data_IF_729594494457
#
_entry.id   IF_729594494457
#
_cell.length_a   1.000
_cell.length_b   1.000
_cell.length_c   1.000
_cell.angle_alpha   90.00
_cell.angle_beta   90.00
_cell.angle_gamma   90.00
#
_symmetry.space_group_name_H-M   'P 1'
#
loop_
_entity.id
_entity.type
_entity.pdbx_description
1 polymer ?
#
# COMPACT_ATOMS: atom_id res chain seq x y z
N UNK A 1 14.72 5.39 -51.32
CA UNK A 1 14.72 6.73 -49.93
C UNK A 1 13.51 6.18 -49.18
N UNK A 2 12.38 5.19 -49.53
CA UNK A 2 11.95 4.74 -48.42
C UNK A 2 11.90 4.09 -47.26
N UNK A 3 13.14 3.39 -47.20
CA UNK A 3 13.60 2.13 -46.68
C UNK A 3 14.49 2.91 -45.19
N UNK A 4 14.50 4.06 -45.47
CA UNK A 4 15.93 4.45 -44.30
C UNK A 4 14.82 5.31 -43.73
N UNK A 5 13.81 5.61 -44.21
CA UNK A 5 13.11 6.27 -42.71
C UNK A 5 12.33 5.71 -41.47
N UNK A 6 12.03 4.18 -41.99
CA UNK A 6 11.15 3.01 -41.43
C UNK A 6 12.37 2.47 -40.25
N UNK A 7 13.56 2.32 -40.50
CA UNK A 7 14.64 2.07 -39.67
C UNK A 7 14.47 2.74 -38.47
N UNK A 8 15.21 3.85 -38.80
CA UNK A 8 14.40 5.19 -37.39
C UNK A 8 14.05 5.35 -36.79
N UNK A 9 12.85 5.03 -37.15
CA UNK A 9 11.03 5.07 -36.63
C UNK A 9 11.07 3.68 -35.59
N UNK A 10 11.70 3.21 -35.85
CA UNK A 10 12.17 1.41 -35.34
C UNK A 10 12.57 1.58 -33.92
N UNK A 11 14.15 2.26 -34.35
CA UNK A 11 14.93 2.68 -33.26
C UNK A 11 14.48 3.45 -32.08
N UNK A 12 13.80 4.39 -32.64
CA UNK A 12 13.53 5.78 -31.49
C UNK A 12 12.34 5.09 -30.87
N UNK A 13 11.25 4.21 -30.83
CA UNK A 13 10.73 3.34 -30.29
C UNK A 13 11.76 2.44 -29.41
N UNK A 14 12.43 1.56 -29.78
CA UNK A 14 13.30 0.62 -28.44
C UNK A 14 13.81 1.47 -27.81
N UNK A 15 14.09 3.00 -27.98
CA UNK A 15 14.82 3.21 -26.99
C UNK A 15 14.49 4.16 -25.35
N UNK A 16 12.64 4.64 -25.90
CA UNK A 16 11.69 4.87 -24.75
C UNK A 16 10.97 3.94 -23.74
N UNK A 17 11.51 2.30 -23.70
CA UNK A 17 10.69 1.26 -22.46
C UNK A 17 11.85 1.73 -21.56
N UNK A 18 11.03 2.66 -20.76
CA UNK A 18 11.56 2.48 -18.71
C UNK A 18 12.01 1.33 -19.01
N UNK A 19 13.47 1.47 -18.10
CA UNK A 19 14.38 0.33 -17.82
C UNK A 19 13.76 -0.05 -16.45
N UNK A 20 12.57 -1.14 -16.71
CA UNK A 20 12.47 -1.68 -15.32
C UNK A 20 13.02 -2.44 -14.70
N UNK A 21 14.02 -2.62 -15.30
CA UNK A 21 15.79 -3.55 -14.75
C UNK A 21 16.37 -2.51 -13.52
N UNK A 22 16.40 -0.89 -13.78
CA UNK A 22 16.98 -0.26 -13.08
C UNK A 22 16.51 -0.64 -11.50
N UNK A 23 14.79 -0.66 -11.71
CA UNK A 23 13.97 -0.28 -9.90
C UNK A 23 14.03 -1.92 -9.31
N UNK A 24 14.34 -2.92 -10.11
CA UNK A 24 14.61 -4.46 -9.74
C UNK A 24 16.30 -4.75 -8.99
N UNK A 25 17.19 -4.07 -10.12
CA UNK A 25 18.26 -3.74 -9.29
C UNK A 25 18.73 -3.12 -8.14
N UNK A 26 17.76 -2.28 -7.54
CA UNK A 26 17.61 -1.64 -5.96
C UNK A 26 17.30 -3.21 -5.29
N UNK A 27 16.49 -4.48 -5.25
CA UNK A 27 16.73 -5.35 -4.59
C UNK A 27 17.36 -5.90 -4.65
N UNK A 28 19.11 -5.76 -5.09
CA UNK A 28 19.56 -7.19 -5.84
C UNK A 28 20.88 -7.13 -4.67
N UNK A 29 20.94 -6.03 -3.34
CA UNK A 29 21.92 -5.43 -2.51
C UNK A 29 21.10 -5.11 -1.39
N UNK A 30 21.38 -6.25 -0.40
CA UNK A 30 20.77 -6.15 0.84
C UNK A 30 21.35 -4.33 1.47
N UNK A 31 19.81 -4.13 2.08
CA UNK A 31 19.76 -2.92 2.73
C UNK A 31 19.17 -2.91 3.91
N UNK A 32 18.95 -2.12 5.26
CA UNK A 32 18.21 -1.78 6.57
C UNK A 32 17.21 -1.91 5.86
N UNK A 33 16.01 -2.25 6.64
CA UNK A 33 14.77 -2.18 6.33
C UNK A 33 14.27 -2.02 7.98
N UNK A 34 12.78 -1.36 7.79
CA UNK A 34 12.08 -1.58 9.40
C UNK A 34 10.75 -1.34 9.08
N UNK A 35 10.44 -1.55 10.15
CA UNK A 35 8.31 -1.41 9.96
C UNK A 35 8.20 -0.27 10.56
N UNK A 36 7.37 0.53 9.55
CA UNK A 36 6.58 2.04 10.14
C UNK A 36 5.11 1.61 9.89
N UNK A 37 4.82 1.51 11.82
CA UNK A 37 3.37 1.13 11.94
C UNK A 37 2.84 2.70 13.11
N UNK A 38 3.04 3.86 12.05
CA UNK A 38 2.41 4.91 13.17
C UNK A 38 0.97 4.92 13.27
N UNK A 39 0.64 5.39 13.84
CA UNK A 39 -0.58 6.06 14.02
C UNK A 39 -1.20 7.59 13.20
N UNK A 40 -0.02 8.18 13.33
CA UNK A 40 -0.08 9.37 11.94
C UNK A 40 1.15 9.33 11.31
N UNK A 41 1.50 9.80 9.84
CA UNK A 41 2.73 9.72 9.34
C UNK A 41 2.87 11.12 9.95
N UNK A 42 4.41 11.43 9.81
CA UNK A 42 5.55 12.18 10.13
C UNK A 42 6.62 12.15 9.37
N UNK A 43 6.93 12.84 8.65
CA UNK A 43 7.91 13.57 7.63
C UNK A 43 9.14 13.14 8.40
N UNK A 44 9.58 13.72 9.30
CA UNK A 44 11.05 13.32 10.73
C UNK A 44 10.98 12.21 10.66
N UNK A 45 10.01 10.97 10.73
CA UNK A 45 10.43 9.68 11.20
C UNK A 45 11.20 9.03 9.59
N UNK A 46 11.21 9.30 8.58
CA UNK A 46 11.74 9.35 7.44
C UNK A 46 13.18 9.52 7.23
N UNK A 47 13.04 11.00 8.20
CA UNK A 47 14.39 11.44 8.04
C UNK A 47 15.33 11.07 9.02
N UNK A 48 14.98 10.10 9.97
CA UNK A 48 15.49 9.57 11.08
C UNK A 48 16.02 8.61 10.34
N UNK A 49 14.77 7.42 10.12
CA UNK A 49 15.12 6.67 9.53
C UNK A 49 16.68 6.49 8.31
N UNK A 50 16.45 7.80 8.02
CA UNK A 50 17.70 7.53 7.05
C UNK A 50 18.93 7.67 7.27
N UNK A 51 18.95 8.66 8.66
CA UNK A 51 20.21 8.85 9.21
C UNK A 51 20.51 7.82 10.11
N UNK A 52 19.53 6.83 10.14
CA UNK A 52 19.64 5.59 10.64
C UNK A 52 20.44 4.47 10.06
N UNK A 53 20.75 4.88 8.65
CA UNK A 53 20.87 4.04 7.73
C UNK A 53 20.13 2.95 6.97
N UNK A 54 18.33 2.97 7.43
CA UNK A 54 17.43 2.62 6.99
C UNK A 54 17.09 3.07 5.46
N UNK A 55 17.30 2.16 5.03
CA UNK A 55 16.74 2.44 2.96
C UNK A 55 15.12 1.97 2.66
N UNK A 56 14.89 1.54 2.96
CA UNK A 56 13.02 1.17 2.90
C UNK A 56 12.51 0.57 4.25
N UNK A 57 11.14 1.10 4.74
CA UNK A 57 10.10 0.71 5.29
C UNK A 57 8.93 0.15 4.79
N UNK A 58 8.44 -0.92 5.46
CA UNK A 58 7.13 -1.67 5.37
C UNK A 58 6.05 -0.87 5.96
N UNK A 59 5.29 -0.19 5.80
CA UNK A 59 4.17 0.94 5.88
C UNK A 59 2.85 0.58 5.88
N UNK A 60 2.43 0.46 6.93
CA UNK A 60 0.57 0.13 7.42
C UNK A 60 -0.03 1.38 7.59
N UNK A 61 -0.51 1.97 6.46
CA UNK A 61 -1.61 2.93 6.50
C UNK A 61 -2.71 2.67 7.30
N UNK A 62 -3.03 1.42 6.77
CA UNK A 62 -4.77 1.40 7.51
C UNK A 62 -4.69 1.47 8.77
N UNK A 63 -3.96 1.67 9.85
CA UNK A 63 -3.42 2.17 11.51
C UNK A 63 -4.03 3.56 11.29
N UNK A 64 -4.04 4.19 10.14
CA UNK A 64 -3.93 6.00 10.31
C UNK A 64 -5.60 6.46 10.70
N UNK A 65 -5.73 7.81 11.68
CA UNK A 65 -6.85 8.17 11.89
C UNK A 65 -7.06 9.11 11.14
N UNK A 66 -6.07 9.42 10.45
CA UNK A 66 -6.29 11.32 9.75
C UNK A 66 -7.81 11.89 10.37
N UNK A 67 -7.53 12.58 11.63
CA UNK A 67 -8.63 13.34 12.23
C UNK A 67 -9.91 12.53 12.80
N UNK A 68 -9.96 10.81 12.49
CA UNK A 68 -11.39 10.32 13.07
C UNK A 68 -10.80 9.83 14.18
N UNK A 69 -11.83 9.27 15.08
CA UNK A 69 -11.98 8.32 15.95
C UNK A 69 -11.17 7.15 16.31
N UNK A 70 -10.57 6.76 16.96
CA UNK A 70 -9.90 5.29 16.93
C UNK A 70 -10.97 4.01 16.82
N UNK A 71 -12.23 4.03 17.34
CA UNK A 71 -13.33 3.66 16.61
C UNK A 71 -13.06 3.68 14.99
N UNK A 72 -12.79 4.39 14.44
CA UNK A 72 -12.93 4.21 13.07
C UNK A 72 -11.11 3.94 12.15
N UNK A 73 -10.43 3.41 13.47
CA UNK A 73 -9.24 3.43 12.71
C UNK A 73 -9.07 2.60 11.45
N UNK A 74 -9.77 0.97 11.12
CA UNK A 74 -9.91 0.70 10.17
C UNK A 74 -10.53 1.24 8.66
N UNK A 75 -10.96 2.64 8.81
CA UNK A 75 -11.66 3.55 7.59
C UNK A 75 -10.53 3.92 6.80
N UNK A 76 -9.52 3.89 7.23
CA UNK A 76 -7.97 4.39 6.51
C UNK A 76 -8.27 4.00 4.74
N UNK A 77 -8.16 5.00 4.23
CA UNK A 77 -8.72 4.61 2.21
C UNK A 77 -9.92 3.73 2.16
N UNK A 78 -10.34 2.46 2.87
CA UNK A 78 -11.25 1.77 3.01
C UNK A 78 -12.60 2.28 3.22
N UNK A 79 -12.72 3.67 3.84
CA UNK A 79 -13.92 3.95 4.33
C UNK A 79 -14.61 3.13 5.48
N UNK A 80 -16.12 3.06 5.50
CA UNK A 80 -16.22 2.38 6.75
C UNK A 80 -16.94 1.48 6.64
N UNK A 81 -17.01 0.62 7.55
CA UNK A 81 -17.55 -1.23 7.27
C UNK A 81 -18.61 -1.11 6.53
N UNK A 82 -18.49 -2.18 4.90
CA UNK A 82 -19.43 -2.10 4.41
C UNK A 82 -19.14 -2.71 2.92
N UNK A 83 -19.85 -2.25 1.92
CA UNK A 83 -19.13 -2.68 0.75
C UNK A 83 -18.51 -1.42 0.13
N UNK A 84 -17.17 -1.74 -0.56
CA UNK A 84 -16.21 -0.59 -0.56
C UNK A 84 -16.91 0.43 -2.02
N UNK A 85 -16.65 1.64 -1.81
CA UNK A 85 -17.07 2.58 -2.72
C UNK A 85 -15.84 3.36 -3.25
N UNK A 86 -14.79 2.75 -3.18
CA UNK A 86 -13.63 3.43 -3.64
C UNK A 86 -12.92 3.94 -2.86
N UNK A 87 -11.93 4.55 -3.23
CA UNK A 87 -10.76 5.33 -1.86
C UNK A 87 -11.39 6.63 -1.77
N UNK A 88 -10.91 6.30 -0.07
CA UNK A 88 -11.18 8.13 0.52
C UNK A 88 -10.04 9.24 0.09
N UNK A 89 -10.53 10.16 -0.74
CA UNK A 89 -10.03 10.61 -1.08
C UNK A 89 -8.75 12.04 -0.36
N UNK A 90 -9.37 11.71 0.67
CA UNK A 90 -8.47 12.75 1.73
C UNK A 90 -7.33 11.75 2.52
N UNK A 91 -7.84 10.61 2.41
CA UNK A 91 -6.64 9.73 3.01
C UNK A 91 -5.42 9.12 1.87
N UNK A 92 -5.99 9.32 0.80
CA UNK A 92 -5.44 9.09 -0.65
C UNK A 92 -4.41 10.12 -0.45
N UNK A 93 -4.40 11.34 -0.43
CA UNK A 93 -3.47 12.87 0.08
C UNK A 93 -2.92 12.76 0.71
N UNK A 94 -3.25 12.12 2.04
CA UNK A 94 -2.44 11.95 3.27
C UNK A 94 -1.49 10.67 2.77
N UNK A 95 -1.45 9.59 2.11
CA UNK A 95 -0.44 8.87 1.86
C UNK A 95 0.22 9.11 0.63
N UNK A 96 0.04 9.50 -0.46
CA UNK A 96 0.35 10.32 -1.47
C UNK A 96 1.88 11.25 -0.60
N UNK A 97 1.39 11.98 -0.15
CA UNK A 97 2.49 13.38 0.80
C UNK A 97 3.33 12.40 1.69
N UNK A 98 2.54 11.12 2.39
CA UNK A 98 3.88 10.62 3.06
C UNK A 98 4.96 9.22 2.10
N UNK A 99 4.62 8.97 1.77
CA UNK A 99 5.41 8.80 0.29
C UNK A 99 6.45 9.44 -0.41
N UNK A 100 5.97 10.71 -0.86
CA UNK A 100 6.70 11.69 -1.32
C UNK A 100 7.61 12.12 -0.03
N UNK A 101 7.34 12.59 1.37
CA UNK A 101 7.91 12.67 2.57
C UNK A 101 9.41 11.57 2.47
N UNK A 102 8.95 10.31 2.26
CA UNK A 102 9.80 9.51 2.28
C UNK A 102 10.89 9.45 1.09
N UNK A 103 10.18 9.34 -0.15
CA UNK A 103 11.13 9.22 -1.11
C UNK A 103 12.32 10.21 -0.83
N UNK A 104 12.05 11.44 -0.60
CA UNK A 104 13.18 13.22 -0.43
C UNK A 104 13.68 12.82 0.89
N UNK A 105 13.54 11.78 1.90
CA UNK A 105 14.61 11.02 2.41
C UNK A 105 15.09 9.84 2.01
N UNK A 106 14.85 9.60 0.68
CA UNK A 106 15.60 8.24 0.41
C UNK A 106 15.05 7.02 1.12
N UNK A 107 14.28 6.70 1.31
CA UNK A 107 13.43 6.01 2.19
C UNK A 107 12.46 5.34 1.06
N UNK A 108 12.87 4.03 0.33
CA UNK A 108 11.53 3.36 -0.46
C UNK A 108 10.51 2.66 0.31
N UNK A 109 9.35 2.52 -0.49
CA UNK A 109 8.27 1.80 0.53
C UNK A 109 7.42 0.88 0.23
N UNK A 110 7.65 -0.03 0.86
CA UNK A 110 6.53 -1.39 1.14
C UNK A 110 5.43 -0.84 1.43
N UNK A 111 4.35 -0.97 0.69
CA UNK A 111 2.85 -0.71 0.88
C UNK A 111 2.45 -2.03 2.06
N UNK A 112 1.67 -2.04 3.05
CA UNK A 112 0.91 -3.30 3.51
C UNK A 112 -0.26 -2.89 4.34
N UNK A 113 -1.12 -3.60 3.79
CA UNK A 113 -2.82 -3.75 4.15
C UNK A 113 -2.85 -4.72 5.01
N UNK A 114 -3.17 -4.17 6.68
CA UNK A 114 -3.83 -5.13 7.46
C UNK A 114 -5.38 -5.77 7.56
N UNK A 115 -5.75 -4.91 6.42
CA UNK A 115 -7.02 -4.88 6.28
C UNK A 115 -7.42 -4.69 5.22
N UNK A 116 -8.16 -5.89 4.34
CA UNK A 116 -9.28 -5.71 3.14
C UNK A 116 -10.30 -5.22 3.31
N UNK A 117 -11.39 -4.71 2.16
CA UNK A 117 -12.93 -5.41 2.32
C UNK A 117 -13.14 -6.80 2.17
N UNK A 118 -14.43 -6.92 3.60
CA UNK A 118 -14.37 -8.47 3.97
C UNK A 118 -13.47 -8.74 4.84
N UNK A 119 -12.09 -8.57 5.20
CA UNK A 119 -11.04 -8.74 6.27
C UNK A 119 -10.21 -7.98 6.97
N UNK A 120 -11.20 -7.39 8.01
CA UNK A 120 -10.10 -6.29 8.54
C UNK A 120 -10.30 -7.21 9.89
N UNK A 121 -8.89 -6.59 10.00
CA UNK A 121 -7.89 -7.05 11.37
C UNK A 121 -8.70 -6.33 12.45
N UNK A 122 -8.84 -7.49 13.39
CA UNK A 122 -9.65 -6.87 14.74
C UNK A 122 -9.18 -5.91 15.50
N UNK A 123 -7.95 -5.12 15.41
CA UNK A 123 -7.79 -3.51 16.06
C UNK A 123 -8.35 -3.02 14.68
N UNK A 124 -8.24 -2.84 13.97
CA UNK A 124 -9.58 -1.70 13.34
C UNK A 124 -10.59 -2.05 12.83
N UNK A 125 -10.78 -2.95 13.63
CA UNK A 125 -13.24 -3.30 13.49
C UNK A 125 -13.44 -3.10 15.00
N UNK A 126 -13.13 -2.08 15.89
CA UNK A 126 -13.78 -1.76 17.02
C UNK A 126 -14.82 -1.07 17.06
N UNK A 127 -15.94 -1.37 17.77
CA UNK A 127 -16.98 -0.24 18.30
C UNK A 127 -17.46 -0.33 19.26
N UNK A 128 -17.65 0.53 20.26
CA UNK A 128 -18.17 0.49 21.80
C UNK A 128 -17.41 -0.52 22.83
N UNK A 129 -15.66 -0.25 22.32
CA UNK A 129 -14.98 -1.44 23.08
C UNK A 129 -15.04 -2.10 22.97
N UNK A 130 -15.40 -3.18 22.07
CA UNK A 130 -15.56 -4.13 21.23
C UNK A 130 -14.78 -4.31 20.16
N UNK A 131 -13.61 -5.56 19.84
CA UNK A 131 -12.94 -5.52 18.59
C UNK A 131 -13.59 -6.79 18.24
N UNK A 132 -13.49 -7.43 16.82
CA UNK A 132 -14.00 -8.31 16.10
C UNK A 132 -13.05 -8.77 14.89
N UNK A 133 -12.58 -9.55 14.85
CA UNK A 133 -11.70 -10.14 13.42
C UNK A 133 -13.12 -10.28 12.29
N UNK A 134 -13.12 -9.80 11.45
CA UNK A 134 -13.87 -9.89 10.31
C UNK A 134 -12.74 -10.95 8.91
N UNK A 135 -13.92 -11.78 8.57
CA UNK A 135 -13.66 -13.09 7.73
C UNK A 135 -14.64 -12.95 6.55
N UNK A 136 -15.17 -12.31 6.32
CA UNK A 136 -16.73 -12.01 5.00
C UNK A 136 -15.82 -12.68 3.48
N UNK A 137 -14.46 -12.48 3.80
CA UNK A 137 -13.51 -12.50 2.47
C UNK A 137 -13.41 -13.94 2.21
N UNK A 138 -13.72 -14.89 2.84
CA UNK A 138 -13.59 -16.18 3.06
C UNK A 138 -15.11 -17.03 3.23
N UNK A 139 -15.87 -16.06 2.97
CA UNK A 139 -17.76 -16.56 3.19
C UNK A 139 -18.03 -16.09 1.91
N UNK A 140 -17.79 -14.94 1.20
CA UNK A 140 -18.38 -14.14 0.01
C UNK A 140 -18.15 -13.89 -0.75
N UNK A 141 -17.75 -14.40 -2.01
CA UNK A 141 -17.07 -13.58 -3.40
C UNK A 141 -16.78 -12.32 -3.76
N UNK A 142 -18.35 -11.72 -3.22
CA UNK A 142 -18.21 -10.22 -3.32
C UNK A 142 -17.22 -9.52 -2.60
N UNK A 143 -16.59 -10.10 -1.54
CA UNK A 143 -15.67 -9.70 -1.06
C UNK A 143 -14.04 -9.65 -1.81
N UNK A 144 -13.77 -10.65 -2.75
CA UNK A 144 -12.54 -10.66 -2.77
C UNK A 144 -12.99 -9.68 -4.48
N UNK A 145 -14.08 -9.22 -4.98
CA UNK A 145 -14.42 -9.02 -6.01
C UNK A 145 -13.90 -7.13 -5.37
N UNK A 146 -14.24 -6.93 -4.26
CA UNK A 146 -14.33 -5.68 -3.50
C UNK A 146 -12.82 -5.47 -3.02
N UNK A 147 -12.24 -6.47 -2.69
CA UNK A 147 -10.81 -6.66 -2.29
C UNK A 147 -9.87 -6.40 -3.70
N UNK A 148 -10.06 -6.97 -5.04
CA UNK A 148 -9.44 -6.95 -6.08
C UNK A 148 -9.64 -5.41 -6.22
N UNK A 149 -10.49 -4.80 -6.43
CA UNK A 149 -11.37 -3.36 -6.95
C UNK A 149 -10.45 -2.26 -5.87
N UNK A 150 -9.90 -2.55 -4.56
CA UNK A 150 -9.57 -1.86 -3.63
C UNK A 150 -7.96 -1.55 -3.97
N UNK A 151 -7.29 -2.86 -4.58
CA UNK A 151 -6.00 -2.81 -4.86
C UNK A 151 -5.66 -2.19 -6.11
N UNK A 152 -6.69 -2.62 -7.17
CA UNK A 152 -6.67 -1.69 -8.15
C UNK A 152 -6.77 0.07 -8.35
N UNK A 153 -7.72 0.42 -7.41
CA UNK A 153 -7.59 1.87 -7.26
C UNK A 153 -6.77 2.56 -6.14
N UNK A 154 -6.03 1.48 -5.34
CA UNK A 154 -4.94 1.80 -4.99
C UNK A 154 -3.65 2.55 -5.87
N UNK A 155 -3.28 0.89 -6.75
CA UNK A 155 -2.28 0.77 -7.80
C UNK A 155 -2.36 2.51 -8.55
N UNK A 156 -3.65 2.44 -9.27
CA UNK A 156 -3.93 3.56 -10.45
C UNK A 156 -3.30 5.06 -9.68
N UNK A 157 -3.74 4.88 -8.19
CA UNK A 157 -3.60 6.43 -7.74
C UNK A 157 -1.42 6.02 -7.79
N UNK A 158 -1.30 5.21 -7.36
CA UNK A 158 0.67 5.03 -7.23
C UNK A 158 1.45 5.61 -8.40
N UNK A 159 0.56 4.99 -9.77
CA UNK A 159 1.08 5.35 -10.82
C UNK A 159 1.77 6.46 -11.10
N UNK A 160 1.30 7.12 -10.24
CA UNK A 160 1.78 9.02 -10.43
C UNK A 160 2.94 8.66 -9.56
N UNK A 161 3.66 8.04 -8.35
CA UNK A 161 4.81 7.90 -7.86
C UNK A 161 5.90 6.97 -8.33
N UNK A 162 7.08 7.29 -8.81
CA UNK A 162 7.75 6.66 -9.35
C UNK A 162 8.84 5.84 -8.59
N UNK A 163 8.22 5.28 -7.12
CA UNK A 163 8.94 4.61 -6.52
C UNK A 163 8.61 3.60 -5.16
N UNK A 164 7.47 3.75 -5.61
CA UNK A 164 6.69 2.01 -4.79
C UNK A 164 7.14 1.11 -5.13
N UNK A 165 7.82 0.18 -4.47
CA UNK A 165 7.82 -1.33 -4.56
C UNK A 165 6.75 -2.09 -3.85
N UNK A 166 5.51 -1.91 -4.48
CA UNK A 166 4.64 -2.84 -3.72
C UNK A 166 5.03 -4.16 -3.81
N UNK A 167 5.31 -4.75 -2.78
CA UNK A 167 4.79 -5.90 -2.12
C UNK A 167 3.33 -6.14 -1.51
N UNK A 168 2.68 -6.36 -1.51
CA UNK A 168 1.55 -6.25 -1.03
C UNK A 168 1.22 -7.72 -0.18
N UNK A 169 1.66 -7.15 0.87
CA UNK A 169 1.77 -8.17 2.01
C UNK A 169 0.66 -8.37 2.65
N UNK A 170 -0.54 -9.57 2.15
CA UNK A 170 -1.33 -9.67 2.97
C UNK A 170 -0.79 -10.76 4.06
N UNK A 171 -1.22 -10.57 5.11
CA UNK A 171 -0.66 -11.00 6.49
C UNK A 171 -2.20 -11.98 6.82
N UNK A 172 -2.07 -13.10 6.86
CA UNK A 172 -2.72 -14.17 7.50
C UNK A 172 -2.26 -14.17 8.77
N UNK A 173 -2.47 -13.61 9.60
CA UNK A 173 -2.58 -13.91 11.02
C UNK A 173 -2.98 -15.05 11.55
N UNK A 174 -2.06 -15.46 12.29
CA UNK A 174 -2.20 -16.90 13.25
C UNK A 174 -3.99 -17.30 13.76
N UNK A 175 -4.56 -16.25 13.79
CA UNK A 175 -5.70 -15.99 13.88
C UNK A 175 -6.77 -17.21 12.54
N UNK A 176 -6.45 -17.55 12.09
CA UNK A 176 -6.69 -18.68 11.09
C UNK A 176 -6.82 -20.03 11.74
N UNK A 177 -6.01 -20.33 12.71
CA UNK A 177 -6.44 -20.91 13.38
C UNK A 177 -7.55 -21.26 14.05
N UNK A 178 -8.29 -20.05 14.29
CA UNK A 178 -9.83 -19.80 14.63
C UNK A 178 -11.18 -19.70 13.79
N UNK A 179 -10.60 -19.81 12.36
CA UNK A 179 -11.90 -19.79 11.45
C UNK A 179 -12.68 -21.38 11.20
N UNK A 180 -14.17 -21.29 11.63
CA UNK A 180 -14.84 -22.08 11.67
C UNK A 180 -14.60 -23.11 10.26
N UNK A 181 -14.41 -24.42 10.11
CA UNK A 181 -14.28 -25.28 9.56
C UNK A 181 -15.43 -25.26 8.82
N UNK A 182 -15.48 -25.08 7.39
CA UNK A 182 -16.30 -25.34 6.14
C UNK A 182 -16.99 -26.57 6.49
#
# INVERSE_FOLDING_TARGET
>A
MMTSFALVLIAALLGSLPSHAAELAYWDIQRKGANFFPLEPRKSRFEDAARSGIRFGRLAFNKWLNGRLKSRRGDFLLGPKGDYGGLVENDLRSLIQTLDDADRAGVKIVLTTLSLPGSRWLQHNCAGGKCEQQFDLWKDLRYHRQSAASWRDLARAEQVISDVVGTFDFRPDSSMDRAPAF
#
